data_IF_752186650986
#
_entry.id   IF_752186650986
#
_cell.length_a   1.000
_cell.length_b   1.000
_cell.length_c   1.000
_cell.angle_alpha   90.00
_cell.angle_beta   90.00
_cell.angle_gamma   90.00
#
_symmetry.space_group_name_H-M   'P 1'
#
loop_
_entity.id
_entity.type
_entity.pdbx_description
1 polymer ?
#
# COMPACT_ATOMS: atom_id res chain seq x y z
N UNK A 1 -3.40 -10.61 -0.76
CA UNK A 1 -3.05 -9.82 -0.02
C UNK A 1 -2.70 -7.90 -0.35
N UNK A 2 -3.28 -6.97 0.18
CA UNK A 2 -2.70 -5.72 0.18
C UNK A 2 -3.08 -4.65 1.61
N UNK A 3 -2.79 -3.87 1.51
CA UNK A 3 -2.81 -3.11 2.80
C UNK A 3 -2.33 -1.23 2.34
N UNK A 4 -2.55 -0.69 3.40
CA UNK A 4 -2.26 1.16 3.29
C UNK A 4 -2.83 1.67 2.12
N UNK A 5 -4.21 1.37 1.94
CA UNK A 5 -4.93 2.10 1.19
C UNK A 5 -4.91 3.92 1.37
N UNK A 6 -5.19 4.19 2.40
CA UNK A 6 -5.66 5.25 3.12
C UNK A 6 -6.46 6.22 2.26
N UNK A 7 -7.78 5.60 2.22
CA UNK A 7 -9.11 6.11 1.33
C UNK A 7 -9.15 7.29 2.03
N UNK A 8 -9.28 8.25 1.31
CA UNK A 8 -9.99 9.85 1.70
C UNK A 8 -8.72 10.43 2.05
N UNK A 9 -7.26 9.95 1.74
CA UNK A 9 -6.32 10.67 2.61
C UNK A 9 -6.35 12.06 1.94
N UNK A 10 -6.12 13.10 2.35
CA UNK A 10 -6.03 14.55 1.71
C UNK A 10 -4.73 13.92 0.96
N UNK A 11 -4.51 14.66 0.28
CA UNK A 11 -2.89 14.88 -0.84
C UNK A 11 -2.62 16.11 -0.73
N UNK A 12 -1.81 16.01 0.31
CA UNK A 12 -0.49 17.08 1.17
C UNK A 12 0.10 17.87 -0.20
N UNK A 13 0.42 17.73 -1.26
CA UNK A 13 1.04 17.79 -2.46
C UNK A 13 1.19 19.01 -2.97
N UNK A 14 1.73 19.64 -3.52
CA UNK A 14 1.66 20.88 -4.19
C UNK A 14 0.92 21.03 -5.58
N UNK A 15 0.14 20.22 -4.93
CA UNK A 15 -1.44 19.70 -6.80
C UNK A 15 -2.28 20.67 -6.43
N UNK A 16 -2.85 20.98 -7.81
CA UNK A 16 -3.91 21.86 -7.74
C UNK A 16 -5.10 21.01 -7.62
N UNK A 17 -6.43 21.26 -7.00
CA UNK A 17 -7.43 21.36 -6.38
C UNK A 17 -7.83 20.11 -7.20
N UNK A 18 -7.88 20.28 -8.94
CA UNK A 18 -8.45 19.26 -9.82
C UNK A 18 -7.69 18.22 -9.59
N UNK A 19 -6.28 18.34 -9.89
CA UNK A 19 -4.97 16.93 -9.83
C UNK A 19 -5.20 16.20 -8.37
N UNK A 20 -5.52 16.57 -7.03
CA UNK A 20 -5.86 16.27 -6.00
C UNK A 20 -7.64 15.45 -5.33
N UNK A 21 -8.34 15.94 -6.41
CA UNK A 21 -9.32 15.39 -6.26
C UNK A 21 -9.45 14.53 -7.62
N UNK A 22 -8.71 14.27 -8.47
CA UNK A 22 -8.77 13.23 -9.41
C UNK A 22 -7.57 11.73 -8.85
N UNK A 23 -6.61 12.30 -7.89
CA UNK A 23 -5.63 11.27 -6.86
C UNK A 23 -6.20 10.43 -6.37
N UNK A 24 -7.45 11.26 -4.98
CA UNK A 24 -8.46 10.96 -4.48
C UNK A 24 -9.58 9.87 -5.25
N UNK A 25 -9.79 10.17 -6.35
CA UNK A 25 -10.84 9.24 -6.80
C UNK A 25 -9.82 7.99 -7.51
N UNK A 26 -8.76 8.08 -8.07
CA UNK A 26 -8.21 7.36 -8.32
C UNK A 26 -7.69 6.12 -7.21
N UNK A 27 -7.46 6.48 -6.17
CA UNK A 27 -7.32 5.33 -4.94
C UNK A 27 -8.19 4.65 -4.99
N UNK A 28 -9.31 5.39 -4.50
CA UNK A 28 -10.84 4.66 -4.74
C UNK A 28 -11.30 3.86 -5.57
N UNK A 29 -10.99 3.97 -6.87
CA UNK A 29 -11.04 3.42 -7.79
C UNK A 29 -9.89 2.22 -7.98
N UNK A 30 -8.60 2.17 -7.86
CA UNK A 30 -8.08 0.79 -7.30
C UNK A 30 -8.21 0.02 -6.49
N UNK A 31 -8.55 0.28 -5.17
CA UNK A 31 -10.02 -0.59 -4.96
C UNK A 31 -11.04 -1.07 -5.12
N UNK A 32 -11.80 -0.17 -5.91
CA UNK A 32 -13.10 -1.32 -6.86
C UNK A 32 -12.53 -1.82 -7.94
N UNK A 33 -11.46 -1.49 -8.52
CA UNK A 33 -10.60 -2.50 -9.54
C UNK A 33 -10.46 -3.76 -9.17
N UNK A 34 -9.20 -4.02 -7.89
CA UNK A 34 -9.13 -4.86 -7.28
C UNK A 34 -10.51 -5.98 -6.57
N UNK A 35 -11.22 -5.36 -6.61
CA UNK A 35 -12.65 -6.15 -6.05
C UNK A 35 -13.24 -6.65 -7.53
N UNK A 36 -13.01 -6.17 -8.48
CA UNK A 36 -13.50 -6.44 -9.91
C UNK A 36 -12.61 -7.97 -10.27
N UNK A 37 -10.90 -7.45 -9.85
CA UNK A 37 -9.69 -8.56 -10.58
C UNK A 37 -10.27 -9.77 -9.73
N UNK A 38 -9.95 -9.55 -8.23
CA UNK A 38 -10.62 -10.96 -7.49
C UNK A 38 -11.34 -11.42 -7.77
N UNK A 39 -12.77 -11.18 -8.26
CA UNK A 39 -13.88 -11.46 -8.84
C UNK A 39 -13.95 -12.69 -10.02
N UNK A 40 -13.18 -11.99 -11.17
CA UNK A 40 -12.51 -12.34 -11.95
C UNK A 40 -11.84 -13.67 -12.59
N UNK A 41 -10.94 -13.63 -11.68
CA UNK A 41 -9.84 -14.07 -11.07
C UNK A 41 -9.87 -15.56 -10.28
N UNK A 42 -11.31 -15.48 -9.52
CA UNK A 42 -11.98 -16.64 -8.56
C UNK A 42 -10.86 -16.77 -7.42
N UNK A 43 -10.23 -15.61 -6.87
CA UNK A 43 -9.86 -15.15 -5.86
C UNK A 43 -10.78 -15.03 -4.69
N UNK A 44 -10.35 -16.24 -3.66
CA UNK A 44 -11.13 -16.81 -2.45
C UNK A 44 -11.10 -15.82 -1.54
N UNK A 45 -10.18 -14.89 -1.07
CA UNK A 45 -10.05 -13.81 0.03
C UNK A 45 -8.87 -12.63 -0.42
N UNK A 46 -9.43 -11.81 -0.04
CA UNK A 46 -8.64 -10.54 -0.01
C UNK A 46 -8.33 -10.04 1.65
N UNK A 47 -6.97 -10.40 1.35
CA UNK A 47 -6.21 -9.67 2.51
C UNK A 47 -6.35 -8.60 2.57
N UNK A 48 -6.25 -7.69 3.96
CA UNK A 48 -6.44 -6.36 3.72
C UNK A 48 -5.65 -5.90 5.12
N UNK A 49 -4.47 -6.17 5.01
CA UNK A 49 -3.90 -5.81 6.20
C UNK A 49 -3.10 -4.72 6.83
N UNK A 50 -4.41 -3.45 7.26
CA UNK A 50 -4.66 -2.07 7.42
C UNK A 50 -4.48 -1.08 7.06
N UNK A 51 -4.98 -0.54 7.61
CA UNK A 51 -4.11 1.18 6.69
C UNK A 51 -5.33 1.74 5.66
N UNK A 52 -6.85 0.89 5.60
CA UNK A 52 -7.86 1.34 4.98
C UNK A 52 -7.96 2.55 4.70
N UNK A 53 -8.44 2.99 5.95
CA UNK A 53 -8.55 4.58 5.85
C UNK A 53 -7.78 5.87 6.49
N UNK A 54 -7.93 6.57 6.51
CA UNK A 54 -6.64 7.70 7.36
C UNK A 54 -7.84 8.79 8.43
N UNK A 55 -7.75 8.09 9.44
CA UNK A 55 -8.51 8.28 10.88
C UNK A 55 -9.67 8.20 10.62
N UNK A 56 -10.30 9.52 11.16
CA UNK A 56 -11.61 9.73 11.53
C UNK A 56 -12.49 10.50 10.38
N UNK A 57 -11.84 10.95 9.35
CA UNK A 57 -12.05 11.82 7.93
C UNK A 57 -13.00 11.28 7.16
N UNK A 58 -13.29 9.82 7.02
CA UNK A 58 -13.37 9.28 5.75
C UNK A 58 -15.01 9.83 5.16
N UNK A 59 -14.76 10.19 3.93
CA UNK A 59 -16.38 10.51 3.69
C UNK A 59 -17.29 9.01 3.84
N UNK A 60 -18.63 9.57 4.35
CA UNK A 60 -19.72 8.28 4.00
C UNK A 60 -20.02 7.47 2.79
N UNK A 61 -20.26 8.49 1.92
CA UNK A 61 -20.00 8.08 0.31
C UNK A 61 -18.89 7.05 0.34
N UNK A 62 -17.64 7.07 0.40
CA UNK A 62 -16.60 6.54 -0.02
C UNK A 62 -16.87 5.24 1.15
N UNK A 63 -17.26 5.05 2.03
CA UNK A 63 -17.63 3.69 2.68
C UNK A 63 -18.63 3.36 2.30
N UNK A 64 -19.90 3.86 1.11
CA UNK A 64 -20.71 3.30 0.84
C UNK A 64 -20.12 2.20 -0.69
N UNK A 65 -19.59 3.26 -1.29
CA UNK A 65 -18.97 2.84 -2.36
C UNK A 65 -18.24 1.62 -2.45
N UNK A 66 -16.94 1.29 -1.16
CA UNK A 66 -16.38 -0.09 -0.82
C UNK A 66 -17.49 -1.25 -0.39
N UNK A 67 -18.51 -0.96 0.25
CA UNK A 67 -18.94 -1.48 0.96
C UNK A 67 -19.89 -2.20 0.07
N UNK A 68 -20.34 -1.37 -0.82
CA UNK A 68 -21.30 -1.64 -2.37
C UNK A 68 -20.73 -2.30 -3.23
N UNK A 69 -19.16 -2.32 -3.57
CA UNK A 69 -17.92 -2.94 -4.32
C UNK A 69 -17.87 -4.23 -3.39
N UNK A 70 -18.16 -4.46 -2.15
CA UNK A 70 -17.93 -5.81 -1.48
C UNK A 70 -19.02 -6.76 -1.89
N UNK A 71 -20.51 -6.12 -1.57
CA UNK A 71 -21.39 -6.51 -1.69
C UNK A 71 -21.50 -7.18 -3.34
N UNK A 72 -21.17 -6.50 -4.28
CA UNK A 72 -21.53 -7.03 -5.88
C UNK A 72 -20.06 -8.39 -5.78
N UNK A 73 -19.07 -8.77 -4.86
CA UNK A 73 -18.50 -9.85 -5.41
C UNK A 73 -18.79 -10.31 -3.77
N UNK A 74 -20.02 -11.07 -3.78
CA UNK A 74 -20.48 -11.84 -2.64
C UNK A 74 -19.72 -13.56 -2.87
N UNK A 75 -18.98 -14.02 -3.91
CA UNK A 75 -18.31 -15.08 -3.42
C UNK A 75 -16.85 -15.09 -2.97
N UNK A 76 -16.23 -13.31 -2.76
CA UNK A 76 -15.06 -13.09 -2.64
C UNK A 76 -15.32 -12.23 -0.88
N UNK A 77 -14.27 -13.03 -0.18
CA UNK A 77 -14.20 -12.78 1.29
C UNK A 77 -12.78 -11.90 1.36
N UNK A 78 -13.43 -10.29 1.89
CA UNK A 78 -12.59 -9.65 2.47
C UNK A 78 -12.36 -9.77 3.69
N UNK A 79 -10.87 -10.01 3.95
CA UNK A 79 -10.29 -10.30 5.66
C UNK A 79 -9.93 -9.24 5.89
N UNK A 80 -10.21 -8.35 6.92
CA UNK A 80 -9.91 -7.00 7.42
C UNK A 80 -9.46 -6.42 8.56
N UNK A 81 -7.96 -6.18 8.58
CA UNK A 81 -7.20 -6.12 9.40
C UNK A 81 -7.36 -4.82 9.83
N UNK A 82 -7.57 -3.73 11.04
CA UNK A 82 -7.30 -2.28 11.86
C UNK A 82 -5.88 -2.11 11.14
N UNK A 83 -5.63 -1.13 10.72
CA UNK A 83 -4.20 -0.68 10.90
C UNK A 83 -3.79 0.72 12.10
N UNK A 84 -2.77 1.43 12.38
CA UNK A 84 -2.93 2.33 13.09
C UNK A 84 -4.08 3.82 12.47
N UNK A 85 -4.24 3.61 11.72
CA UNK A 85 -4.44 4.77 10.94
C UNK A 85 -6.33 4.47 11.06
N UNK A 86 -6.78 3.48 11.30
CA UNK A 86 -8.33 3.41 10.93
C UNK A 86 -8.86 3.49 12.51
N UNK A 87 -9.69 4.02 12.15
CA UNK A 87 -11.10 3.84 13.07
C UNK A 87 -12.26 3.15 13.05
N UNK A 88 -12.06 1.69 13.08
CA UNK A 88 -13.17 0.93 12.47
C UNK A 88 -14.51 1.19 13.19
N UNK A 89 -14.16 1.62 14.68
CA UNK A 89 -15.45 1.88 15.12
C UNK A 89 -16.73 3.01 14.76
N UNK A 90 -15.88 4.05 14.47
CA UNK A 90 -16.28 5.15 13.65
C UNK A 90 -16.85 4.66 12.08
N UNK A 91 -15.58 4.20 11.18
CA UNK A 91 -15.71 3.75 9.87
C UNK A 91 -16.95 2.77 9.22
N UNK A 92 -17.62 2.33 10.81
CA UNK A 92 -18.61 1.12 10.09
C UNK A 92 -20.22 1.64 10.78
N UNK A 93 -19.76 2.51 11.88
CA UNK A 93 -20.92 2.78 12.88
C UNK A 93 -22.05 2.97 12.51
N UNK A 94 -22.27 3.12 11.78
CA UNK A 94 -24.15 3.45 10.78
C UNK A 94 -24.17 2.40 9.41
N UNK A 95 -22.85 1.24 9.28
CA UNK A 95 -23.42 1.02 7.86
C UNK A 95 -23.81 -0.70 8.17
N UNK A 96 -24.51 -1.17 7.69
CA UNK A 96 -24.75 -2.31 7.00
C UNK A 96 -23.37 -3.46 6.60
N UNK A 97 -22.91 -3.94 7.26
CA UNK A 97 -21.53 -4.66 6.87
C UNK A 97 -22.42 -5.68 5.92
N UNK A 98 -20.76 -5.97 4.94
CA UNK A 98 -21.38 -7.28 4.15
C UNK A 98 -21.06 -8.50 4.69
N UNK A 99 -21.63 -9.45 4.47
CA UNK A 99 -21.33 -11.02 5.29
C UNK A 99 -20.36 -11.64 4.84
N UNK A 100 -20.00 -11.25 3.67
CA UNK A 100 -18.49 -11.36 3.34
C UNK A 100 -17.13 -10.69 3.30
N UNK A 101 -17.43 -9.41 4.35
CA UNK A 101 -16.65 -8.11 4.99
C UNK A 101 -16.17 -9.17 6.31
N UNK A 102 -15.10 -9.64 6.76
CA UNK A 102 -14.74 -10.13 7.75
C UNK A 102 -13.69 -9.30 8.26
N UNK A 103 -14.00 -8.82 9.66
CA UNK A 103 -12.99 -8.20 10.75
C UNK A 103 -12.49 -8.79 11.46
N UNK A 104 -10.93 -8.76 11.57
CA UNK A 104 -10.37 -8.88 12.31
C UNK A 104 -10.76 -8.00 14.05
N UNK A 105 -10.27 -9.07 15.16
CA UNK A 105 -10.44 -7.94 16.55
C UNK A 105 -8.63 -8.19 17.07
N UNK A 106 -9.12 -7.63 18.54
CA UNK A 106 -7.98 -7.31 19.52
C UNK A 106 -7.88 -8.94 19.95
N UNK A 107 -8.11 -9.80 19.35
CA UNK A 107 -8.34 -11.39 19.85
C UNK A 107 -7.94 -11.92 18.51
N UNK A 108 -7.24 -13.13 18.53
CA UNK A 108 -7.40 -14.24 17.41
C UNK A 108 -8.29 -14.36 16.38
N UNK A 109 -8.57 -13.98 15.40
CA UNK A 109 -9.71 -14.33 14.40
C UNK A 109 -8.84 -15.33 13.29
N UNK A 110 -9.95 -16.44 12.95
CA UNK A 110 -9.12 -17.52 11.60
C UNK A 110 -10.48 -17.76 10.82
N UNK A 111 -9.92 -17.71 9.42
CA UNK A 111 -10.77 -17.37 8.67
C UNK A 111 -10.11 -19.03 7.60
N UNK A 112 -10.97 -20.69 7.55
CA UNK A 112 -10.58 -21.53 6.74
C UNK A 112 -11.09 -21.58 5.63
N UNK A 113 -9.99 -22.06 4.55
CA UNK A 113 -10.35 -22.21 2.99
C UNK A 113 -9.81 -23.72 2.79
N UNK A 114 -9.80 -23.68 1.76
CA UNK A 114 -9.55 -25.63 1.33
C UNK A 114 -8.02 -25.41 1.32
N UNK A 115 -7.38 -26.22 1.93
CA UNK A 115 -5.96 -26.03 2.18
C UNK A 115 -5.32 -25.09 2.53
N UNK A 116 -6.04 -24.08 3.38
CA UNK A 116 -5.25 -22.59 3.92
C UNK A 116 -6.28 -21.73 5.08
N UNK A 117 -5.39 -21.94 6.08
CA UNK A 117 -5.84 -20.78 7.03
C UNK A 117 -4.87 -19.59 7.85
N UNK A 118 -6.11 -18.89 7.50
CA UNK A 118 -5.83 -17.35 7.34
C UNK A 118 -6.11 -16.91 8.97
N UNK A 119 -5.04 -16.45 9.62
CA UNK A 119 -5.81 -15.98 10.93
C UNK A 119 -5.07 -14.29 11.24
N UNK A 120 -5.41 -13.24 12.07
CA UNK A 120 -5.13 -12.33 12.43
C UNK A 120 -5.59 -11.69 14.08
N UNK A 121 -4.88 -10.51 13.72
CA UNK A 121 -4.87 -9.78 15.18
C UNK A 121 -4.64 -8.58 15.00
N UNK A 122 -5.52 -7.55 15.11
CA UNK A 122 -5.22 -6.27 15.35
C UNK A 122 -4.55 -5.76 16.60
N UNK A 123 -3.27 -5.39 16.48
CA UNK A 123 -2.17 -5.17 17.85
C UNK A 123 -2.98 -4.47 18.26
N UNK A 124 -2.38 -3.84 19.78
CA UNK A 124 -2.97 -2.56 20.49
C UNK A 124 -2.34 -3.50 22.02
N UNK A 125 -1.91 -2.08 22.69
CA UNK A 125 -1.10 -1.87 24.59
C UNK A 125 -1.39 -3.17 25.07
N UNK A 126 -2.71 -3.96 25.46
CA UNK A 126 -3.17 -4.78 25.60
C UNK A 126 -2.67 -6.25 26.16
N UNK A 127 -2.16 -6.31 23.99
CA UNK A 127 -2.04 -7.90 23.73
C UNK A 127 -0.93 -7.89 22.40
N UNK A 128 -0.12 -6.33 22.46
CA UNK A 128 0.73 -6.27 21.95
C UNK A 128 2.33 -7.51 22.62
N UNK A 129 2.41 -7.75 24.19
CA UNK A 129 3.32 -8.55 24.13
C UNK A 129 2.60 -10.59 24.29
N UNK A 130 1.73 -10.50 24.53
CA UNK A 130 0.73 -11.69 24.42
C UNK A 130 0.32 -12.36 23.50
N UNK A 131 0.18 -12.02 22.57
CA UNK A 131 -0.02 -12.16 20.65
C UNK A 131 0.54 -13.43 20.16
N UNK A 132 1.79 -13.11 20.50
CA UNK A 132 2.80 -14.04 20.06
C UNK A 132 2.79 -15.61 21.08
N UNK A 133 2.05 -15.54 22.00
CA UNK A 133 1.80 -16.76 22.69
C UNK A 133 1.29 -18.23 22.64
N UNK A 134 -0.21 -17.61 21.74
CA UNK A 134 -1.10 -18.60 21.44
C UNK A 134 -1.61 -17.84 19.40
N UNK A 135 -0.24 -17.78 18.87
CA UNK A 135 -0.64 -17.86 17.22
C UNK A 135 -1.61 -18.90 16.86
N UNK A 136 -2.82 -18.72 16.51
CA UNK A 136 -3.25 -19.83 15.75
C UNK A 136 -2.57 -20.77 14.87
N UNK A 137 -2.06 -22.08 14.78
CA UNK A 137 -1.91 -22.66 13.71
C UNK A 137 -2.39 -24.06 13.70
N UNK A 138 -2.35 -24.66 12.03
CA UNK A 138 -3.43 -26.09 12.02
C UNK A 138 -1.81 -26.80 10.77
N UNK A 139 -2.07 -28.25 11.43
CA UNK A 139 -0.72 -29.16 10.72
C UNK A 139 -1.37 -29.28 9.59
N UNK A 140 -0.77 -29.72 7.97
CA UNK A 140 -1.38 -29.79 6.99
C UNK A 140 -1.91 -28.72 5.84
N UNK A 141 -2.42 -27.95 6.67
CA UNK A 141 -2.22 -26.95 5.56
C UNK A 141 -1.29 -25.71 5.51
N UNK A 142 -1.43 -24.68 4.70
CA UNK A 142 -0.97 -23.63 4.66
C UNK A 142 -1.55 -22.51 5.30
N UNK A 143 -0.40 -22.01 6.46
CA UNK A 143 -0.82 -21.21 7.69
C UNK A 143 -0.27 -19.68 6.93
N UNK A 144 -1.05 -18.22 6.87
CA UNK A 144 -0.89 -17.24 6.54
C UNK A 144 -1.71 -16.79 7.78
N UNK A 145 -0.46 -15.49 8.45
CA UNK A 145 -0.81 -14.80 9.73
C UNK A 145 -0.96 -13.31 8.99
N UNK A 146 -1.80 -12.25 9.40
CA UNK A 146 -1.72 -10.98 9.01
C UNK A 146 -1.59 -10.50 10.42
N UNK A 147 -1.04 -8.80 10.67
CA UNK A 147 -0.36 -7.94 11.13
C UNK A 147 -0.32 -7.16 10.57
N UNK A 148 -0.45 -5.92 11.87
CA UNK A 148 -0.20 -4.79 10.69
C UNK A 148 0.79 -3.97 11.89
N UNK A 149 2.10 -3.87 11.11
CA UNK A 149 2.69 -2.53 11.90
C UNK A 149 4.40 -2.47 11.11
N UNK A 150 4.98 -1.90 12.10
CA UNK A 150 6.77 -2.08 11.66
C UNK A 150 7.35 -3.37 12.51
N UNK A 151 8.35 -3.85 11.47
CA UNK A 151 9.29 -5.11 11.96
C UNK A 151 10.00 -4.16 12.46
N UNK A 152 10.80 -4.56 13.98
CA UNK A 152 11.39 -4.29 14.95
C UNK A 152 11.56 -4.59 15.52
N UNK A 153 12.49 -4.36 16.96
CA UNK A 153 12.96 -4.81 18.21
C UNK A 153 12.93 -4.08 19.57
N UNK A 154 11.98 -3.18 19.44
CA UNK A 154 11.89 -2.01 20.48
C UNK A 154 10.66 -2.87 21.10
N UNK A 155 10.04 -2.09 22.03
CA UNK A 155 8.90 -2.09 23.19
C UNK A 155 7.93 -1.27 22.37
N UNK A 156 7.98 -0.88 21.49
CA UNK A 156 6.67 -0.28 21.31
C UNK A 156 5.47 -1.38 20.36
N UNK A 157 4.11 -0.45 20.75
CA UNK A 157 3.44 -0.85 20.09
C UNK A 157 2.79 -1.60 19.28
N UNK A 158 3.20 -0.93 18.27
CA UNK A 158 3.54 -0.69 16.43
C UNK A 158 4.44 -2.07 16.10
N UNK A 159 5.40 -2.21 17.06
CA UNK A 159 6.70 -3.00 16.30
C UNK A 159 6.15 -4.38 16.41
N UNK A 160 6.62 -5.51 15.43
CA UNK A 160 6.66 -6.39 15.02
C UNK A 160 7.97 -6.96 15.62
N UNK A 161 7.65 -8.38 16.17
CA UNK A 161 9.11 -8.98 16.96
C UNK A 161 9.25 -10.40 16.30
N UNK A 162 9.81 -10.18 14.77
CA UNK A 162 10.08 -11.47 14.09
C UNK A 162 10.37 -12.76 15.02
N UNK A 163 11.33 -12.39 15.76
CA UNK A 163 11.83 -13.69 16.79
C UNK A 163 10.88 -14.56 17.30
N UNK A 164 9.97 -13.82 17.92
CA UNK A 164 8.78 -14.63 18.68
C UNK A 164 8.03 -15.24 17.64
N UNK A 165 8.37 -14.83 16.38
CA UNK A 165 7.16 -15.49 15.45
C UNK A 165 7.57 -16.82 14.33
N UNK A 166 9.19 -16.76 14.59
CA UNK A 166 10.09 -17.46 14.24
C UNK A 166 9.63 -19.53 14.70
N UNK A 167 9.40 -19.74 13.72
CA UNK A 167 9.14 -21.93 14.39
C UNK A 167 8.12 -21.77 14.11
N UNK A 168 7.11 -20.65 14.19
CA UNK A 168 5.81 -20.84 14.53
C UNK A 168 4.66 -21.90 13.55
N UNK A 169 5.35 -22.32 12.40
CA UNK A 169 4.65 -23.00 11.28
C UNK A 169 3.82 -21.81 10.80
N UNK A 170 4.18 -20.38 10.48
CA UNK A 170 3.57 -19.23 9.12
C UNK A 170 4.56 -19.62 8.01
N UNK A 171 3.35 -19.71 7.18
CA UNK A 171 3.92 -20.09 5.64
C UNK A 171 4.49 -18.73 5.14
N UNK A 172 3.04 -17.93 5.07
CA UNK A 172 3.44 -16.20 5.31
C UNK A 172 3.06 -15.20 6.17
N UNK A 173 3.66 -14.35 6.27
CA UNK A 173 3.40 -13.07 7.27
C UNK A 173 2.76 -11.97 6.03
N UNK A 174 1.28 -11.95 5.84
CA UNK A 174 0.58 -10.67 5.26
C UNK A 174 0.93 -9.33 6.61
N UNK A 175 1.99 -7.65 5.82
CA UNK A 175 2.18 -7.15 6.93
C UNK A 175 1.58 -5.86 5.95
N UNK A 176 1.29 -5.40 6.75
CA UNK A 176 0.85 -3.68 6.60
C UNK A 176 1.62 -2.67 7.34
N UNK A 177 1.48 -1.27 7.10
CA UNK A 177 2.53 -0.15 7.32
C UNK A 177 3.41 0.28 6.46
N UNK A 178 3.87 -0.44 6.03
CA UNK A 178 5.19 0.11 4.93
C UNK A 178 4.49 0.22 3.24
N UNK A 179 4.23 1.14 2.56
CA UNK A 179 4.18 1.38 1.67
C UNK A 179 4.94 1.05 0.62
N UNK A 180 5.57 0.28 0.46
CA UNK A 180 6.73 -0.42 -0.62
C UNK A 180 6.60 -2.09 -0.22
N UNK A 181 6.62 -2.36 -1.36
CA UNK A 181 6.30 -3.68 -1.40
C UNK A 181 7.45 -4.71 -1.03
N UNK A 182 7.91 -5.60 -0.18
CA UNK A 182 9.45 -5.71 0.03
C UNK A 182 8.87 -7.42 0.54
N UNK A 183 9.45 -8.50 0.59
CA UNK A 183 9.71 -9.91 0.70
C UNK A 183 11.31 -10.09 1.45
N UNK A 184 10.73 -11.21 2.48
CA UNK A 184 12.11 -11.55 3.34
C UNK A 184 11.98 -12.90 3.71
N UNK A 185 12.76 -13.39 4.36
CA UNK A 185 12.25 -15.43 4.70
C UNK A 185 12.64 -15.03 6.66
N UNK A 186 11.16 -15.22 6.94
CA UNK A 186 10.94 -15.66 8.44
C UNK A 186 11.65 -16.54 8.93
N UNK A 187 11.79 -17.76 8.14
CA UNK A 187 12.54 -18.70 9.16
C UNK A 187 12.68 -19.88 8.09
N UNK A 188 12.99 -21.16 7.92
CA UNK A 188 12.88 -22.20 7.13
C UNK A 188 11.64 -22.58 6.33
N UNK A 189 10.46 -22.30 6.78
CA UNK A 189 8.92 -22.24 6.05
C UNK A 189 8.33 -21.57 5.74
N UNK A 190 9.35 -20.44 5.90
CA UNK A 190 7.88 -19.17 5.70
C UNK A 190 8.90 -17.84 5.80
N UNK A 191 8.15 -16.87 5.17
CA UNK A 191 8.10 -15.57 4.69
C UNK A 191 7.47 -14.84 4.90
N UNK A 192 8.00 -13.55 5.43
CA UNK A 192 7.37 -12.14 5.82
C UNK A 192 7.21 -11.18 4.74
N UNK A 193 5.82 -10.40 4.99
CA UNK A 193 5.62 -9.46 3.06
C UNK A 193 5.05 -8.70 3.31
N UNK A 194 5.44 -7.18 3.04
CA UNK A 194 4.82 -6.10 2.94
C UNK A 194 4.13 -5.83 1.39
N UNK A 195 2.79 -6.18 1.58
CA UNK A 195 2.67 -5.64 -0.03
C UNK A 195 2.59 -4.58 -0.72
N UNK A 196 3.30 -3.61 0.43
CA UNK A 196 3.11 -2.01 0.06
C UNK A 196 1.60 -1.54 -0.08
N UNK A 197 1.13 -0.11 -0.51
CA UNK A 197 0.33 0.75 -0.62
C UNK A 197 -0.49 0.23 -2.63
N UNK A 198 -1.59 0.04 -2.53
CA UNK A 198 -2.69 0.07 -4.14
C UNK A 198 -1.87 1.22 -4.92
N UNK A 199 -2.17 2.37 -4.63
CA UNK A 199 -1.34 3.60 -5.22
C UNK A 199 -0.41 4.31 -4.53
N UNK A 200 0.39 5.42 -5.05
CA UNK A 200 1.24 6.00 -4.37
C UNK A 200 0.84 7.37 -4.30
N UNK A 201 0.88 8.23 -3.06
CA UNK A 201 0.49 9.33 -2.57
C UNK A 201 1.22 10.57 -2.87
N UNK A 202 2.29 10.30 -2.51
CA UNK A 202 3.77 11.19 -2.47
C UNK A 202 4.41 10.55 -3.26
N UNK A 203 5.71 12.03 -3.05
CA UNK A 203 7.36 10.85 -3.99
C UNK A 203 8.48 10.41 -2.65
N UNK A 204 7.44 10.31 -1.47
CA UNK A 204 8.41 8.67 -0.71
C UNK A 204 7.72 7.58 -1.03
N UNK A 205 6.22 7.54 -1.82
CA UNK A 205 6.12 6.33 -2.08
C UNK A 205 6.01 6.08 -3.68
N UNK A 206 7.78 6.49 -4.19
CA UNK A 206 7.94 6.07 -5.60
C UNK A 206 8.27 4.70 -6.23
N UNK A 207 7.79 4.32 -7.25
CA UNK A 207 7.95 2.63 -7.68
C UNK A 207 6.91 2.33 -7.90
N UNK A 208 6.81 0.84 -8.26
CA UNK A 208 5.67 0.02 -8.47
C UNK A 208 4.69 0.10 -7.29
N UNK A 209 3.36 0.04 -7.24
CA UNK A 209 2.65 -0.30 -6.59
C UNK A 209 1.42 -1.09 -6.96
N UNK A 210 1.11 -1.63 -5.80
CA UNK A 210 0.47 -2.84 -5.79
C UNK A 210 -0.19 -3.55 -4.79
N UNK A 211 -0.74 -5.16 -5.19
CA UNK A 211 -0.73 -6.29 -4.37
C UNK A 211 -0.40 -7.53 -4.03
N UNK A 212 0.05 -8.35 -3.34
CA UNK A 212 0.22 -9.73 -4.08
C UNK A 212 -0.21 -10.66 -3.77
N UNK A 213 -0.84 -11.69 -5.14
CA UNK A 213 -1.12 -12.73 -5.63
C UNK A 213 -1.03 -14.06 -4.71
N UNK A 214 -1.38 -14.61 -3.46
CA UNK A 214 -1.07 -15.78 -3.54
C UNK A 214 -1.73 -17.21 -3.68
N UNK A 215 -0.95 -17.87 -4.60
CA UNK A 215 -1.35 -18.89 -5.25
C UNK A 215 -1.34 -20.30 -4.49
N UNK A 216 -2.38 -21.26 -3.90
CA UNK A 216 -2.27 -22.39 -3.47
C UNK A 216 -2.87 -23.41 -3.79
N UNK A 217 -1.37 -24.60 -4.02
CA UNK A 217 -1.99 -25.89 -5.11
C UNK A 217 -1.58 -27.14 -4.43
N UNK A 218 -1.76 -27.88 -4.22
CA UNK A 218 -1.65 -29.33 -3.68
C UNK A 218 -0.76 -28.94 -2.05
N UNK A 219 -0.95 -28.03 -1.51
CA UNK A 219 -0.33 -27.46 -0.47
C UNK A 219 0.70 -26.88 -0.32
N UNK A 220 1.37 -26.31 -1.47
CA UNK A 220 2.44 -24.93 -1.69
C UNK A 220 2.09 -24.03 -2.01
N UNK A 221 2.30 -22.80 -1.56
CA UNK A 221 2.21 -21.18 -1.28
C UNK A 221 3.12 -20.80 -2.46
N UNK A 222 2.52 -20.57 -3.77
CA UNK A 222 3.21 -19.01 -4.42
C UNK A 222 3.10 -18.16 -4.13
N UNK A 223 3.84 -16.78 -4.44
CA UNK A 223 3.10 -15.38 -4.64
C UNK A 223 3.94 -14.72 -5.35
N UNK A 224 2.87 -13.89 -5.64
CA UNK A 224 3.33 -12.92 -7.00
C UNK A 224 3.19 -11.30 -6.80
N UNK A 225 4.37 -10.35 -6.46
CA UNK A 225 4.02 -9.15 -6.94
C UNK A 225 3.46 -8.66 -8.22
N UNK A 226 1.79 -8.30 -8.20
CA UNK A 226 1.09 -7.93 -9.39
C UNK A 226 0.84 -6.36 -9.39
N UNK A 227 1.75 -5.26 -9.78
CA UNK A 227 1.72 -3.76 -10.34
C UNK A 227 0.39 -3.61 -10.93
N UNK A 228 0.02 -3.01 -10.24
CA UNK A 228 -1.59 -2.15 -9.80
C UNK A 228 -2.30 -0.92 -10.00
N UNK A 229 -1.32 0.20 -9.62
CA UNK A 229 -1.52 1.29 -9.53
C UNK A 229 -1.82 2.02 -11.36
N UNK A 230 -2.60 2.91 -11.02
CA UNK A 230 -3.01 3.71 -11.52
C UNK A 230 -1.87 4.30 -12.52
N UNK A 231 -1.18 5.04 -11.59
CA UNK A 231 -0.20 5.94 -12.45
C UNK A 231 1.92 5.67 -11.48
N UNK A 232 2.47 5.73 -11.80
CA UNK A 232 3.79 5.83 -11.18
C UNK A 232 4.11 7.26 -10.89
N UNK A 233 5.12 7.36 -9.68
CA UNK A 233 5.67 7.87 -8.91
C UNK A 233 7.13 8.22 -9.14
N UNK A 234 8.07 8.71 -9.94
CA UNK A 234 8.79 9.04 -10.23
C UNK A 234 9.97 9.81 -9.71
N UNK A 235 10.92 9.55 -9.38
CA UNK A 235 12.34 10.70 -8.49
C UNK A 235 13.38 10.18 -9.17
N UNK A 236 14.11 11.38 -10.23
CA UNK A 236 14.70 11.69 -11.14
C UNK A 236 15.64 12.30 -10.69
N UNK A 237 16.91 11.72 -10.66
CA UNK A 237 18.10 12.88 -9.89
C UNK A 237 18.86 13.54 -11.13
N UNK A 238 19.15 15.12 -11.16
CA UNK A 238 19.36 15.43 -12.46
C UNK A 238 20.63 16.09 -12.14
N UNK A 239 21.80 15.84 -12.30
CA UNK A 239 23.16 16.90 -12.29
C UNK A 239 23.07 18.02 -13.47
N UNK A 240 23.13 18.90 -12.41
CA UNK A 240 23.17 20.21 -13.27
C UNK A 240 24.26 20.96 -13.30
N UNK A 241 25.41 20.16 -12.80
CA UNK A 241 26.95 20.89 -12.85
C UNK A 241 27.17 21.09 -14.55
N UNK A 242 28.03 23.08 -14.62
CA UNK A 242 28.43 22.94 -15.52
C UNK A 242 26.98 24.08 -16.28
N UNK A 243 25.90 23.49 -16.11
CA UNK A 243 24.97 24.03 -16.96
C UNK A 243 24.27 25.72 -16.21
N UNK A 244 24.47 26.76 -17.17
CA UNK A 244 23.85 27.45 -16.92
C UNK A 244 22.85 28.29 -17.23
N UNK A 245 22.22 27.68 -18.30
CA UNK A 245 20.59 28.36 -19.26
C UNK A 245 19.53 27.02 -18.78
N UNK A 246 18.31 27.82 -18.24
CA UNK A 246 17.49 27.16 -17.70
C UNK A 246 16.86 26.02 -18.90
N UNK A 247 17.20 26.37 -20.69
CA UNK A 247 17.06 25.30 -21.40
C UNK A 247 17.59 24.38 -21.42
N UNK A 248 19.19 24.17 -21.21
CA UNK A 248 20.02 23.47 -21.59
C UNK A 248 20.02 22.07 -19.78
N UNK A 249 19.38 22.98 -19.30
CA UNK A 249 18.65 22.04 -17.60
C UNK A 249 17.13 21.56 -17.86
N UNK A 250 16.70 22.62 -18.23
CA UNK A 250 14.99 21.38 -19.06
C UNK A 250 15.29 19.92 -20.29
N UNK A 251 15.99 20.80 -21.11
CA UNK A 251 16.71 19.64 -22.09
C UNK A 251 16.67 18.28 -21.21
N UNK A 252 18.21 18.81 -20.71
CA UNK A 252 18.77 17.15 -19.44
C UNK A 252 17.45 16.65 -18.92
N UNK A 253 16.50 17.62 -17.89
CA UNK A 253 15.27 17.14 -17.47
C UNK A 253 14.56 15.96 -18.07
N UNK A 254 14.16 16.23 -19.52
CA UNK A 254 13.45 15.58 -20.55
C UNK A 254 14.17 14.54 -21.04
N UNK A 255 15.30 14.63 -21.16
CA UNK A 255 16.00 13.52 -21.78
C UNK A 255 16.28 12.53 -20.30
N UNK A 256 16.33 12.90 -19.20
CA UNK A 256 16.47 12.19 -18.26
C UNK A 256 15.19 11.27 -17.77
N UNK A 257 14.06 11.97 -18.05
CA UNK A 257 12.80 11.50 -18.18
C UNK A 257 12.32 10.55 -19.71
N UNK A 258 12.95 10.37 -20.39
CA UNK A 258 12.81 9.50 -21.55
C UNK A 258 11.99 8.32 -21.26
N UNK A 259 11.01 8.03 -21.59
CA UNK A 259 10.22 6.61 -21.91
C UNK A 259 9.14 6.47 -20.55
N UNK A 260 9.27 7.36 -19.69
CA UNK A 260 8.02 7.68 -18.25
C UNK A 260 6.90 8.18 -19.05
N UNK A 261 6.01 7.34 -18.93
CA UNK A 261 4.28 7.70 -19.27
C UNK A 261 4.05 8.77 -18.95
N UNK A 262 3.03 9.73 -19.89
CA UNK A 262 2.76 11.61 -19.66
C UNK A 262 1.38 11.19 -18.38
N UNK A 263 1.00 10.25 -18.09
CA UNK A 263 0.09 10.22 -16.93
C UNK A 263 0.70 9.78 -15.54
N UNK A 264 1.81 9.72 -15.53
CA UNK A 264 2.82 9.90 -14.60
C UNK A 264 2.89 11.00 -13.81
N UNK A 265 3.44 10.92 -12.61
CA UNK A 265 4.13 12.03 -11.58
C UNK A 265 5.52 11.94 -11.11
N UNK A 266 6.37 12.73 -11.76
CA UNK A 266 7.77 13.12 -12.01
C UNK A 266 8.05 14.57 -10.64
N UNK A 267 9.18 13.88 -10.20
CA UNK A 267 9.94 14.77 -9.06
C UNK A 267 11.22 14.59 -9.55
N UNK A 268 11.91 15.91 -9.92
CA UNK A 268 13.30 16.09 -10.49
C UNK A 268 14.19 16.65 -9.17
N UNK A 269 15.09 15.46 -8.87
CA UNK A 269 15.47 16.38 -8.20
C UNK A 269 17.03 16.73 -8.88
N UNK A 270 17.54 18.38 -8.57
CA UNK A 270 18.73 19.10 -8.90
C UNK A 270 19.80 18.62 -8.17
N UNK A 271 21.25 18.53 -8.47
CA UNK A 271 22.20 18.28 -7.86
C UNK A 271 23.11 18.82 -8.63
N UNK A 272 24.47 19.17 -8.23
CA UNK A 272 25.54 19.69 -8.66
C UNK A 272 25.82 21.22 -8.39
N UNK A 273 26.99 21.41 -8.49
CA UNK A 273 27.47 22.75 -8.37
C UNK A 273 27.05 23.69 -9.31
N UNK A 274 26.14 24.78 -9.32
CA UNK A 274 26.20 25.82 -9.89
C UNK A 274 26.72 27.26 -9.82
N UNK A 275 26.99 27.58 -11.33
CA UNK A 275 27.71 28.98 -11.45
C UNK A 275 26.97 29.74 -10.63
N UNK A 276 27.48 30.88 -9.79
CA UNK A 276 26.83 32.07 -9.24
C UNK A 276 26.14 32.88 -9.62
N UNK A 277 26.67 32.76 -10.99
CA UNK A 277 25.99 34.21 -12.07
C UNK A 277 25.04 33.19 -12.82
N UNK A 278 24.59 32.53 -12.40
CA UNK A 278 23.37 31.49 -13.27
C UNK A 278 22.20 31.80 -12.57
N UNK A 279 21.19 32.36 -13.18
CA UNK A 279 20.06 32.65 -13.15
C UNK A 279 19.07 31.35 -13.08
N UNK A 280 19.20 30.69 -11.74
CA UNK A 280 18.01 29.53 -11.67
C UNK A 280 16.96 29.66 -10.96
N UNK A 281 15.80 29.99 -11.75
CA UNK A 281 14.67 29.85 -11.17
C UNK A 281 14.22 28.42 -11.39
N UNK A 282 13.92 27.67 -10.35
CA UNK A 282 13.26 26.80 -10.24
C UNK A 282 11.52 26.10 -10.12
N UNK A 283 10.51 27.34 -10.19
CA UNK A 283 9.84 27.50 -10.74
C UNK A 283 9.77 27.75 -12.24
N UNK A 284 10.70 28.42 -12.74
CA UNK A 284 10.39 28.26 -14.31
C UNK A 284 10.54 27.49 -15.24
N UNK A 285 11.85 26.30 -14.22
CA UNK A 285 12.16 25.05 -14.81
C UNK A 285 11.24 24.26 -14.70
N UNK A 286 10.23 23.87 -13.31
CA UNK A 286 8.79 23.09 -13.35
C UNK A 286 7.99 23.42 -14.72
N UNK A 287 8.04 24.95 -14.64
CA UNK A 287 6.84 25.42 -15.94
C UNK A 287 7.23 24.86 -17.32
N UNK A 288 8.20 24.68 -17.42
CA UNK A 288 8.93 24.14 -18.70
C UNK A 288 8.67 23.05 -19.07
N UNK A 289 8.28 21.92 -18.43
CA UNK A 289 8.12 20.49 -17.52
C UNK A 289 6.77 20.20 -17.22
N UNK A 290 5.70 20.61 -17.14
CA UNK A 290 4.66 20.67 -15.86
C UNK A 290 3.87 20.12 -17.15
N UNK A 291 3.84 20.24 -18.80
CA UNK A 291 2.64 19.64 -19.62
C UNK A 291 3.12 18.45 -20.16
N UNK A 292 4.06 17.67 -19.58
CA UNK A 292 4.61 16.49 -20.03
C UNK A 292 4.70 15.58 -19.20
N UNK A 293 3.80 15.35 -18.12
CA UNK A 293 3.31 14.39 -17.25
C UNK A 293 2.09 15.05 -16.25
N UNK A 294 1.18 14.07 -15.62
CA UNK A 294 0.23 14.61 -14.64
C UNK A 294 0.84 15.76 -13.80
N UNK A 295 1.56 15.27 -12.84
CA UNK A 295 2.28 15.92 -12.02
C UNK A 295 3.42 16.13 -12.54
N UNK A 296 4.26 17.00 -12.05
CA UNK A 296 5.87 17.59 -11.80
C UNK A 296 5.91 18.56 -10.92
N UNK A 297 7.50 17.62 -10.02
CA UNK A 297 7.98 18.83 -9.00
C UNK A 297 9.23 18.72 -9.46
N UNK A 298 9.97 20.15 -9.00
CA UNK A 298 11.33 20.27 -9.04
C UNK A 298 12.13 20.66 -7.88
N UNK A 299 12.83 20.39 -7.26
CA UNK A 299 13.48 20.34 -5.82
C UNK A 299 15.37 20.58 -6.62
#
# INVERSE_FOLDING_TARGET
HCADLHLDSPMETHMTEEQASTRNTEIIHSFLRLTEYAAKNDVRAVILAGDMFDGERVKVRTIDEILDAVRRTPNVDYLYLAGNHDDTTYAFADHDIPTNLKLFSKEWATYEYDGVVISGIEICEANAHSLYLNIPHKNGVINIVTLHGQVGSSSDVDEINLSLLKNKGINYLALGHIHTYSEQPLDSEGIYCYSGCLEGRGFDECGPKGFVLLTVESGHLEHEFVPFSCRQLHRIPVDISSLTKNSEISQKMKAAAQGIPSEDMVEFLLSGGVDPTANLAVSYLQNLVKSDFFFVKVK
#
